data_IF_690912245403
#
_entry.id   IF_690912245403
#
_cell.length_a   1.000
_cell.length_b   1.000
_cell.length_c   1.000
_cell.angle_alpha   90.00
_cell.angle_beta   90.00
_cell.angle_gamma   90.00
#
_symmetry.space_group_name_H-M   'P 1'
#
loop_
_entity.id
_entity.type
_entity.pdbx_description
1 polymer ?
#
# COMPACT_ATOMS: atom_id res chain seq x y z
N UNK A 1 -12.56 -19.52 -10.97
CA UNK A 1 -13.28 -18.88 -11.17
C UNK A 1 -13.72 -17.51 -10.49
N UNK A 2 -14.00 -17.47 -8.78
CA UNK A 2 -14.10 -16.21 -8.43
C UNK A 2 -12.93 -14.83 -8.70
N UNK A 3 -11.74 -15.31 -8.43
CA UNK A 3 -10.52 -14.52 -8.65
C UNK A 3 -10.51 -13.76 -9.72
N UNK A 4 -10.87 -14.67 -10.95
CA UNK A 4 -10.72 -13.84 -12.35
C UNK A 4 -11.88 -12.66 -12.39
N UNK A 5 -12.98 -13.29 -11.98
CA UNK A 5 -14.25 -12.08 -11.80
C UNK A 5 -14.09 -11.20 -11.18
N UNK A 6 -13.43 -11.37 -9.68
CA UNK A 6 -13.15 -9.84 -8.80
C UNK A 6 -12.22 -9.20 -9.80
N UNK A 7 -10.84 -9.55 -10.20
CA UNK A 7 -9.80 -9.16 -10.80
C UNK A 7 -10.73 -8.08 -11.97
N UNK A 8 -11.19 -8.87 -13.07
CA UNK A 8 -11.83 -8.01 -14.25
C UNK A 8 -12.83 -6.73 -13.61
N UNK A 9 -13.30 -6.94 -12.49
CA UNK A 9 -14.67 -5.66 -11.95
C UNK A 9 -13.38 -4.91 -11.34
N UNK A 10 -12.40 -5.12 -11.13
CA UNK A 10 -11.32 -3.47 -10.20
C UNK A 10 -10.99 -3.02 -11.92
N UNK A 11 -10.63 -4.00 -13.03
CA UNK A 11 -9.80 -3.55 -14.02
C UNK A 11 -10.87 -2.03 -14.90
N UNK A 12 -12.24 -2.78 -14.51
CA UNK A 12 -12.80 -2.02 -15.47
C UNK A 12 -13.80 -1.15 -14.82
N UNK A 13 -13.22 -0.78 -13.45
CA UNK A 13 -13.64 0.22 -12.72
C UNK A 13 -12.68 1.73 -13.26
N UNK A 14 -13.00 2.62 -13.38
CA UNK A 14 -12.51 3.81 -14.15
C UNK A 14 -11.72 4.62 -12.71
N UNK A 15 -12.63 4.28 -11.65
CA UNK A 15 -11.47 5.08 -10.31
C UNK A 15 -10.31 4.56 -9.59
N UNK A 16 -10.49 3.26 -9.99
CA UNK A 16 -9.41 2.48 -9.80
C UNK A 16 -8.60 3.00 -10.84
N UNK A 17 -8.48 2.92 -12.01
CA UNK A 17 -7.23 3.26 -13.16
C UNK A 17 -6.97 4.75 -13.01
N UNK A 18 -8.21 5.95 -12.26
CA UNK A 18 -7.85 7.11 -12.05
C UNK A 18 -6.40 7.56 -10.53
N UNK A 19 -7.32 6.68 -9.30
CA UNK A 19 -6.70 6.82 -8.01
C UNK A 19 -5.31 6.04 -8.02
N UNK A 20 -5.51 4.93 -8.31
CA UNK A 20 -4.29 3.88 -8.64
C UNK A 20 -3.21 4.03 -9.39
N UNK A 21 -3.62 3.87 -10.48
CA UNK A 21 -2.38 4.67 -11.59
C UNK A 21 -2.26 5.87 -12.08
N UNK A 22 -3.10 6.62 -12.36
CA UNK A 22 -3.15 8.08 -13.00
C UNK A 22 -2.02 8.54 -12.10
N UNK A 23 -3.01 8.87 -11.12
CA UNK A 23 -2.18 10.22 -10.11
C UNK A 23 -0.95 9.57 -9.53
N UNK A 24 -0.73 8.05 -9.51
CA UNK A 24 0.61 7.63 -8.54
C UNK A 24 2.09 8.21 -9.76
N UNK A 25 1.17 7.71 -11.12
CA UNK A 25 1.90 8.35 -12.65
C UNK A 25 2.66 9.83 -12.64
N UNK A 26 1.43 10.60 -12.29
CA UNK A 26 1.29 12.19 -12.30
C UNK A 26 2.05 12.31 -11.39
N UNK A 27 2.04 12.05 -10.31
CA UNK A 27 2.99 12.60 -9.43
C UNK A 27 3.99 12.03 -9.34
N UNK A 28 4.72 10.59 -9.85
CA UNK A 28 5.94 10.59 -10.06
C UNK A 28 6.79 11.58 -10.95
N UNK A 29 5.35 12.04 -12.15
CA UNK A 29 6.27 13.03 -13.38
C UNK A 29 6.66 14.56 -12.42
N UNK A 30 5.69 14.88 -11.95
CA UNK A 30 5.74 16.14 -11.14
C UNK A 30 6.63 16.28 -10.34
N UNK A 31 6.98 15.14 -9.83
CA UNK A 31 8.36 15.19 -8.61
C UNK A 31 9.32 15.16 -9.38
N UNK A 32 9.61 14.37 -10.43
CA UNK A 32 11.02 14.59 -11.41
C UNK A 32 11.27 15.85 -12.12
N UNK A 33 10.42 16.77 -12.65
CA UNK A 33 10.21 18.10 -13.20
C UNK A 33 11.18 19.35 -11.65
N UNK A 34 10.81 18.76 -10.86
CA UNK A 34 10.98 19.56 -9.23
C UNK A 34 12.43 19.56 -9.14
N UNK A 35 13.09 18.39 -9.30
CA UNK A 35 14.71 18.33 -9.22
C UNK A 35 15.68 18.78 -9.34
N UNK A 36 15.92 19.87 -8.94
CA UNK A 36 16.97 20.88 -9.31
C UNK A 36 18.21 20.70 -8.77
N UNK A 37 18.85 19.10 -8.99
CA UNK A 37 20.12 19.05 -7.97
C UNK A 37 21.28 18.39 -8.66
N UNK A 38 22.55 18.45 -8.35
CA UNK A 38 23.78 17.36 -8.91
C UNK A 38 23.08 15.94 -9.04
N UNK A 39 23.95 15.19 -10.20
CA UNK A 39 23.63 14.22 -10.75
C UNK A 39 23.61 12.73 -9.60
N UNK A 40 24.07 13.25 -8.75
CA UNK A 40 24.22 11.94 -7.60
C UNK A 40 22.90 11.98 -6.52
N UNK A 41 22.97 13.05 -6.12
CA UNK A 41 21.95 13.13 -5.20
C UNK A 41 20.22 12.87 -5.98
N UNK A 42 20.50 13.71 -7.07
CA UNK A 42 19.14 12.97 -8.19
C UNK A 42 18.81 11.81 -8.25
N UNK A 43 19.93 10.88 -8.54
CA UNK A 43 19.47 9.94 -8.23
C UNK A 43 18.39 8.88 -7.20
N UNK A 44 19.15 9.22 -6.33
CA UNK A 44 18.21 8.66 -5.22
C UNK A 44 17.35 9.04 -4.60
N UNK A 45 16.95 10.56 -5.12
CA UNK A 45 15.54 11.09 -4.53
C UNK A 45 14.80 10.46 -6.09
N UNK A 46 15.10 10.19 -7.53
CA UNK A 46 14.72 9.79 -8.43
C UNK A 46 13.92 8.72 -8.16
N UNK A 47 14.60 7.88 -6.96
CA UNK A 47 14.23 6.73 -6.97
C UNK A 47 13.38 6.07 -5.30
N UNK A 48 13.61 7.33 -4.84
CA UNK A 48 12.63 7.23 -3.85
C UNK A 48 11.67 8.10 -4.12
N UNK A 49 11.23 8.83 -5.13
CA UNK A 49 9.80 9.35 -5.47
C UNK A 49 9.08 7.78 -6.22
N UNK A 50 9.93 7.22 -7.33
CA UNK A 50 9.45 6.05 -7.55
C UNK A 50 8.53 5.04 -6.70
N UNK A 51 9.07 5.13 -5.31
CA UNK A 51 8.66 4.22 -4.38
C UNK A 51 7.46 4.75 -3.58
N UNK A 52 7.55 6.03 -3.45
CA UNK A 52 6.40 7.01 -2.98
C UNK A 52 5.47 6.70 -3.95
N UNK A 53 5.33 6.56 -4.89
CA UNK A 53 4.34 6.38 -6.56
C UNK A 53 3.65 5.36 -6.18
N UNK A 54 4.69 4.19 -6.10
CA UNK A 54 4.36 2.61 -5.76
C UNK A 54 3.45 2.85 -4.90
N UNK A 55 4.55 3.13 -3.81
CA UNK A 55 3.36 3.22 -2.29
C UNK A 55 2.08 3.67 -2.59
N UNK A 56 2.21 5.00 -3.51
CA UNK A 56 0.34 5.54 -3.19
C UNK A 56 -0.60 4.78 -4.25
N UNK A 57 -0.34 4.50 -5.42
CA UNK A 57 -0.77 3.13 -6.01
C UNK A 57 -0.99 1.95 -5.31
N UNK A 58 -0.13 1.58 -4.54
CA UNK A 58 -0.73 0.40 -3.61
C UNK A 58 -1.69 0.43 -2.19
N UNK A 59 -1.86 1.45 -1.72
CA UNK A 59 -2.43 2.24 -0.61
C UNK A 59 -3.69 2.56 -1.36
N UNK A 60 -3.51 3.31 -2.03
CA UNK A 60 -5.01 3.68 -2.79
C UNK A 60 -5.91 2.66 -3.20
N UNK A 61 -5.22 1.41 -4.14
CA UNK A 61 -5.71 -0.06 -4.08
C UNK A 61 -6.04 -0.42 -2.95
N UNK A 62 -5.59 -0.85 -2.01
CA UNK A 62 -5.40 -1.72 -0.47
C UNK A 62 -6.57 -0.89 0.14
N UNK A 63 -6.79 0.52 0.47
CA UNK A 63 -7.29 1.16 1.30
C UNK A 63 -8.72 1.54 1.13
N UNK A 64 -8.51 2.70 -0.05
CA UNK A 64 -9.66 2.78 -0.55
C UNK A 64 -10.56 1.66 -1.93
N UNK A 65 -10.12 1.37 -2.74
CA UNK A 65 -10.91 0.49 -3.80
C UNK A 65 -11.03 -0.65 -3.02
N UNK A 66 -10.21 -1.61 -2.61
CA UNK A 66 -10.51 -2.92 -1.88
C UNK A 66 -11.26 -2.51 -0.23
N UNK A 67 -11.21 -1.54 0.55
CA UNK A 67 -11.99 -1.82 1.37
C UNK A 67 -13.67 -1.24 1.44
N UNK A 68 -13.59 -0.85 0.15
CA UNK A 68 -15.09 -0.47 -0.18
C UNK A 68 -15.59 -2.03 -1.62
N UNK A 69 -14.72 -2.40 -1.67
CA UNK A 69 -15.16 -3.74 -2.20
C UNK A 69 -15.66 -4.78 -1.36
N UNK A 70 -14.65 -4.94 -0.01
CA UNK A 70 -15.08 -5.44 1.06
C UNK A 70 -16.65 -5.17 1.37
N UNK A 71 -16.69 -3.39 1.91
CA UNK A 71 -18.40 -3.38 2.34
C UNK A 71 -19.17 -3.99 1.76
N UNK A 72 -18.99 -3.38 0.51
CA UNK A 72 -20.32 -4.25 -0.88
C UNK A 72 -20.07 -5.36 -0.89
N UNK A 73 -19.23 -5.80 -0.92
CA UNK A 73 -19.79 -7.70 -1.12
C UNK A 73 -19.70 -8.52 0.28
N UNK A 74 -20.02 -7.42 1.45
CA UNK A 74 -19.87 -8.31 2.88
C UNK A 74 -21.11 -9.03 2.88
N UNK A 75 -22.43 -8.34 2.40
CA UNK A 75 -23.76 -8.95 2.66
C UNK A 75 -23.67 -10.60 1.67
N UNK A 76 -23.21 -10.77 0.53
CA UNK A 76 -23.01 -11.94 -0.27
C UNK A 76 -22.18 -12.61 0.20
N UNK A 77 -21.40 -12.48 0.56
CA UNK A 77 -20.23 -12.81 1.93
C UNK A 77 -20.92 -13.73 3.17
N UNK A 78 -21.23 -13.12 3.44
CA UNK A 78 -22.09 -13.24 5.03
C UNK A 78 -24.03 -14.36 4.98
N UNK A 79 -23.86 -13.77 3.59
CA UNK A 79 -24.96 -15.26 3.29
C UNK A 79 -24.10 -16.51 2.62
N UNK A 80 -23.38 -16.37 1.75
CA UNK A 80 -22.55 -17.51 1.78
C UNK A 80 -21.86 -18.61 2.57
N UNK A 81 -21.11 -17.48 3.81
CA UNK A 81 -21.20 -18.09 4.73
C UNK A 81 -21.88 -18.80 5.96
N UNK A 82 -23.19 -18.23 5.58
CA UNK A 82 -24.39 -18.73 6.78
C UNK A 82 -25.01 -20.19 5.84
N UNK A 83 -25.06 -20.14 4.89
CA UNK A 83 -24.55 -21.48 3.70
C UNK A 83 -23.85 -22.49 3.54
N UNK A 84 -22.28 -22.55 3.70
CA UNK A 84 -21.64 -23.11 3.57
C UNK A 84 -20.21 -22.95 4.89
N UNK A 85 -19.46 -23.86 5.12
CA UNK A 85 -18.55 -24.14 6.06
C UNK A 85 -17.02 -22.71 5.71
N UNK A 86 -17.61 -21.71 5.14
CA UNK A 86 -16.80 -21.14 4.62
C UNK A 86 -16.46 -20.02 5.73
N UNK A 87 -15.02 -20.00 6.39
CA UNK A 87 -14.37 -19.47 7.53
C UNK A 87 -14.08 -17.93 6.54
N UNK A 88 -14.18 -17.14 7.61
CA UNK A 88 -13.67 -15.28 6.90
C UNK A 88 -12.03 -15.61 6.88
N UNK A 89 -11.11 -16.94 7.49
CA UNK A 89 -9.74 -16.50 7.11
C UNK A 89 -9.72 -17.08 5.91
N UNK A 90 -10.48 -18.30 5.17
CA UNK A 90 -10.41 -18.39 3.80
C UNK A 90 -11.01 -17.38 2.80
N UNK A 91 -12.18 -16.17 3.38
CA UNK A 91 -12.46 -15.35 2.50
C UNK A 91 -11.33 -14.18 2.62
N UNK A 92 -10.89 -13.84 3.53
CA UNK A 92 -9.42 -13.24 3.17
C UNK A 92 -8.07 -13.57 2.73
N UNK A 93 -7.70 -14.70 2.55
CA UNK A 93 -6.61 -15.37 1.87
C UNK A 93 -6.98 -15.06 0.43
N UNK A 94 -8.02 -15.90 -0.05
CA UNK A 94 -8.28 -15.08 -1.84
C UNK A 94 -8.79 -13.98 -1.89
N UNK A 95 -8.95 -12.77 -0.85
CA UNK A 95 -8.69 -11.15 -1.15
C UNK A 95 -7.47 -10.82 -1.36
N UNK A 96 -6.40 -11.48 -0.23
CA UNK A 96 -5.42 -10.87 -0.06
C UNK A 96 -4.55 -12.21 -1.73
N UNK A 97 -4.80 -13.03 -1.85
CA UNK A 97 -3.95 -12.97 -3.40
C UNK A 97 -4.84 -12.52 -4.23
N UNK A 98 -5.61 -11.62 -4.05
CA UNK A 98 -6.21 -11.02 -5.27
C UNK A 98 -5.38 -9.45 -5.27
N UNK A 99 -5.27 -9.27 -3.88
CA UNK A 99 -4.48 -7.85 -4.14
C UNK A 99 -3.21 -7.78 -4.28
N UNK A 100 -2.43 -9.03 -3.98
CA UNK A 100 -1.07 -9.18 -4.33
C UNK A 100 -1.06 -9.11 -5.97
N UNK A 101 -2.11 -9.79 -6.57
CA UNK A 101 -1.66 -9.71 -8.48
C UNK A 101 -2.15 -8.28 -8.83
N UNK A 102 -3.09 -7.30 -7.66
CA UNK A 102 -3.33 -6.06 -8.65
C UNK A 102 -1.76 -5.32 -8.00
N UNK A 103 -1.53 -5.52 -7.19
CA UNK A 103 -0.17 -4.76 -6.65
C UNK A 103 0.78 -5.07 -7.07
N UNK A 104 0.97 -6.48 -7.61
CA UNK A 104 2.12 -6.30 -8.68
C UNK A 104 1.79 -5.93 -10.00
N UNK A 105 0.93 -5.75 -10.59
CA UNK A 105 0.00 -4.92 -11.51
C UNK A 105 0.42 -3.69 -12.03
N UNK A 106 -0.22 -2.90 -10.75
CA UNK A 106 0.26 -1.54 -10.74
C UNK A 106 1.78 -1.35 -10.55
N UNK A 107 3.04 -2.14 -9.59
CA UNK A 107 3.66 -2.15 -9.71
C UNK A 107 4.63 -1.77 -11.40
N UNK A 108 4.02 -2.45 -11.72
CA UNK A 108 4.82 -2.93 -13.42
C UNK A 108 4.19 -2.19 -14.23
N UNK A 109 3.34 -1.29 -14.10
CA UNK A 109 2.66 -0.10 -14.80
C UNK A 109 3.90 1.28 -14.29
N UNK A 110 4.09 1.15 -13.36
CA UNK A 110 4.96 2.37 -13.01
C UNK A 110 6.25 2.22 -12.96
N UNK A 111 6.87 1.03 -13.16
CA UNK A 111 7.74 0.51 -13.52
C UNK A 111 7.70 0.91 -14.97
N UNK A 112 7.61 0.43 -15.58
CA UNK A 112 7.54 0.84 -17.12
C UNK A 112 7.69 2.31 -17.43
N UNK A 113 6.44 3.34 -16.57
CA UNK A 113 6.72 4.48 -17.06
C UNK A 113 8.56 5.12 -16.62
N UNK A 114 8.90 4.84 -15.17
CA UNK A 114 10.04 5.16 -14.79
C UNK A 114 10.95 4.58 -15.75
N UNK A 115 11.16 3.47 -16.43
CA UNK A 115 12.34 2.76 -17.81
C UNK A 115 11.84 3.97 -19.03
N UNK A 116 10.62 3.95 -19.42
CA UNK A 116 10.57 5.23 -20.62
C UNK A 116 10.94 6.02 -20.28
N UNK A 117 11.07 6.90 -19.00
CA UNK A 117 11.53 8.05 -18.56
C UNK A 117 12.92 8.00 -18.52
N UNK A 118 13.69 7.36 -18.36
CA UNK A 118 15.48 6.70 -18.03
C UNK A 118 15.53 6.98 -16.92
N UNK A 119 14.67 6.96 -15.49
CA UNK A 119 14.78 7.42 -14.40
C UNK A 119 15.50 5.73 -13.52
N UNK A 120 14.84 4.57 -14.34
CA UNK A 120 15.24 3.92 -13.56
C UNK A 120 15.98 2.67 -14.71
N UNK A 121 16.96 1.86 -13.71
CA UNK A 121 17.34 0.67 -14.35
C UNK A 121 17.02 -0.61 -13.78
N UNK A 122 17.09 -1.71 -14.64
CA UNK A 122 16.96 -3.05 -13.96
C UNK A 122 18.17 -3.38 -13.54
N UNK A 123 17.78 -3.67 -12.01
CA UNK A 123 18.99 -4.07 -11.18
C UNK A 123 18.38 -5.10 -10.23
N UNK A 124 19.30 -5.47 -9.40
CA UNK A 124 19.10 -6.47 -8.29
C UNK A 124 18.28 -5.67 -6.79
N UNK A 125 18.77 -4.18 -6.62
CA UNK A 125 18.24 -3.02 -5.59
C UNK A 125 16.48 -2.79 -6.12
N UNK A 126 16.49 -2.76 -7.13
CA UNK A 126 14.73 -2.97 -7.95
C UNK A 126 14.44 -3.79 -7.36
N UNK A 127 14.91 -5.13 -8.11
CA UNK A 127 14.20 -6.39 -7.26
C UNK A 127 13.67 -6.37 -6.15
N UNK A 128 14.48 -5.86 -5.42
CA UNK A 128 14.72 -6.14 -3.88
C UNK A 128 13.21 -5.49 -3.08
N UNK A 129 13.38 -4.21 -3.40
CA UNK A 129 12.49 -2.98 -3.10
C UNK A 129 11.02 -3.42 -4.06
N UNK A 130 10.66 -3.62 -5.13
CA UNK A 130 9.39 -4.47 -5.47
C UNK A 130 9.13 -5.42 -4.39
N UNK A 131 9.80 -6.78 -3.91
CA UNK A 131 9.39 -7.76 -2.63
C UNK A 131 9.33 -6.85 -1.81
N UNK A 132 9.72 -6.17 -1.57
CA UNK A 132 9.35 -5.01 -0.38
C UNK A 132 8.14 -4.90 -0.08
N UNK A 133 8.06 -3.81 -1.69
CA UNK A 133 6.65 -3.26 -1.75
C UNK A 133 5.69 -4.06 -1.83
N UNK A 134 5.76 -5.38 -2.19
CA UNK A 134 4.69 -6.31 -2.42
C UNK A 134 4.41 -6.95 -1.00
N UNK A 135 5.29 -6.86 0.50
CA UNK A 135 4.76 -7.45 1.12
C UNK A 135 4.20 -6.21 1.95
N UNK A 136 4.54 -5.20 1.88
CA UNK A 136 4.18 -3.61 2.83
C UNK A 136 2.50 -3.59 1.60
N UNK A 137 2.51 -4.19 0.84
CA UNK A 137 0.95 -4.07 -0.17
C UNK A 137 -0.04 -4.79 0.75
N UNK A 138 0.62 -6.31 1.45
CA UNK A 138 -0.47 -7.35 2.16
C UNK A 138 -0.42 -6.18 3.14
N UNK A 139 0.28 -5.10 3.91
CA UNK A 139 -0.25 -4.97 4.96
C UNK A 139 -0.73 -3.90 5.36
N UNK A 140 -1.38 -2.94 4.06
CA UNK A 140 -2.04 -2.15 3.71
C UNK A 140 -3.62 -2.81 3.46
N UNK A 141 -3.72 -4.14 2.51
CA UNK A 141 -4.58 -4.68 2.44
C UNK A 141 -5.46 -4.92 3.74
N UNK A 142 -4.29 -6.11 4.28
CA UNK A 142 -5.29 -6.41 5.90
C UNK A 142 -5.57 -5.12 6.44
N UNK A 143 -5.25 -3.94 6.67
CA UNK A 143 -5.76 -2.62 7.06
C UNK A 143 -7.37 -2.46 6.33
N UNK A 144 -7.08 -2.82 4.73
CA UNK A 144 -8.16 -2.04 3.87
C UNK A 144 -9.54 -3.39 4.09
N UNK A 145 -8.75 -4.21 4.46
CA UNK A 145 -9.70 -5.54 4.78
C UNK A 145 -10.79 -5.52 5.76
N UNK A 146 -9.90 -5.12 6.82
CA UNK A 146 -10.86 -4.21 8.17
C UNK A 146 -11.69 -3.33 8.24
N UNK A 147 -11.30 -2.33 6.96
CA UNK A 147 -12.12 -1.02 7.05
C UNK A 147 -13.06 -1.40 6.42
N UNK A 148 -13.15 -2.65 5.79
CA UNK A 148 -14.60 -3.10 4.96
C UNK A 148 -15.25 -3.46 5.22
N UNK A 149 -14.84 -4.24 6.53
CA UNK A 149 -15.61 -4.88 6.92
C UNK A 149 -16.71 -4.17 8.76
N UNK A 150 -15.61 -2.83 8.99
CA UNK A 150 -16.23 -2.26 9.79
C UNK A 150 -17.13 -1.23 9.36
N UNK A 151 -16.94 -0.26 8.17
CA UNK A 151 -17.35 0.73 7.85
C UNK A 151 -18.20 0.26 6.74
N UNK A 152 -19.33 1.24 6.39
CA UNK A 152 -20.20 1.54 5.02
C UNK A 152 -19.77 1.75 3.81
N UNK A 153 -20.14 1.48 2.80
CA UNK A 153 -19.83 1.61 1.54
C UNK A 153 -20.01 3.36 1.30
N UNK A 154 -20.42 3.77 1.65
CA UNK A 154 -21.33 5.01 2.14
C UNK A 154 -19.88 5.97 2.68
N UNK A 155 -19.50 5.67 4.02
CA UNK A 155 -18.74 6.09 4.71
C UNK A 155 -17.13 6.11 4.13
N UNK A 156 -17.07 4.84 3.26
CA UNK A 156 -15.77 4.57 2.99
C UNK A 156 -15.58 6.02 1.47
N UNK A 157 -16.66 6.02 0.82
CA UNK A 157 -17.02 6.47 -0.19
C UNK A 157 -16.39 8.14 0.04
N UNK A 158 -17.05 8.49 1.06
CA UNK A 158 -16.24 9.89 1.60
C UNK A 158 -14.62 9.94 2.07
N UNK A 159 -14.66 8.36 2.52
CA UNK A 159 -13.53 8.83 3.81
C UNK A 159 -12.55 8.56 2.76
N UNK A 160 -12.57 7.91 1.33
CA UNK A 160 -11.51 7.86 0.66
C UNK A 160 -10.07 8.76 0.70
N UNK A 161 -10.66 9.78 -0.14
CA UNK A 161 -9.66 10.60 -0.02
C UNK A 161 -8.82 10.98 1.36
N UNK A 162 -9.65 11.33 2.29
CA UNK A 162 -9.17 11.81 3.31
C UNK A 162 -7.83 10.48 3.87
N UNK A 163 -8.43 9.47 3.97
CA UNK A 163 -7.45 8.12 4.17
C UNK A 163 -6.38 7.84 3.48
N UNK A 164 -6.15 8.37 1.67
CA UNK A 164 -5.01 8.32 0.83
C UNK A 164 -4.44 9.58 1.34
N UNK A 165 -4.92 10.61 1.86
CA UNK A 165 -4.10 11.66 2.57
C UNK A 165 -2.99 11.29 3.64
N UNK A 166 -3.51 11.03 4.83
CA UNK A 166 -3.34 10.74 6.03
C UNK A 166 -2.73 9.34 5.88
N UNK A 167 -3.03 8.13 4.97
CA UNK A 167 -2.03 7.40 4.54
C UNK A 167 -0.37 7.78 3.78
N UNK A 168 -0.66 8.97 3.29
CA UNK A 168 0.43 9.33 2.29
C UNK A 168 1.26 10.01 3.45
N UNK A 169 1.02 10.80 4.22
CA UNK A 169 1.90 11.14 5.58
C UNK A 169 2.45 10.43 6.15
N UNK A 170 2.19 9.08 6.22
CA UNK A 170 3.07 8.22 6.69
C UNK A 170 4.17 7.48 6.26
N UNK A 171 3.89 7.67 4.67
CA UNK A 171 5.25 7.17 4.28
C UNK A 171 6.14 8.04 2.69
N UNK A 172 5.63 9.31 2.90
CA UNK A 172 6.36 10.39 2.31
C UNK A 172 7.25 11.13 2.88
N UNK A 173 8.32 10.87 2.44
CA UNK A 173 9.98 11.60 2.96
C UNK A 173 9.39 12.73 3.05
N UNK A 174 9.41 13.72 4.26
CA UNK A 174 9.43 14.81 4.10
C UNK A 174 10.60 15.50 4.72
N UNK A 175 11.60 14.94 5.14
CA UNK A 175 12.75 15.34 5.04
C UNK A 175 13.57 15.57 3.46
N UNK A 176 12.70 15.00 2.38
CA UNK A 176 13.27 15.59 1.33
C UNK A 176 12.54 17.00 1.00
N UNK A 177 11.88 17.49 1.26
CA UNK A 177 11.13 18.85 1.25
C UNK A 177 11.37 19.84 2.19
N UNK A 178 11.38 19.92 3.41
CA UNK A 178 11.57 20.60 4.40
C UNK A 178 12.51 20.23 5.57
N UNK A 179 13.34 20.81 5.54
CA UNK A 179 14.59 20.86 6.44
C UNK A 179 14.26 21.87 8.08
N UNK A 180 12.94 21.41 9.15
CA UNK A 180 12.66 22.18 10.05
C UNK A 180 12.38 21.27 11.29
N UNK A 181 11.91 22.08 12.39
CA UNK A 181 11.58 21.28 13.85
C UNK A 181 9.82 20.52 13.12
N UNK A 182 9.59 20.46 12.22
CA UNK A 182 8.20 19.69 12.12
C UNK A 182 8.14 18.75 11.11
N UNK A 183 9.38 18.91 10.03
CA UNK A 183 9.76 17.71 9.68
C UNK A 183 10.21 16.17 10.41
N UNK A 184 11.34 16.97 11.46
CA UNK A 184 11.91 16.22 12.32
C UNK A 184 10.53 15.33 13.31
N UNK A 185 9.33 15.83 14.25
CA UNK A 185 8.50 16.02 14.72
C UNK A 185 7.69 14.63 13.67
N UNK A 186 7.07 14.87 12.33
CA UNK A 186 6.52 14.04 11.31
C UNK A 186 7.40 12.46 11.24
N UNK A 187 8.68 12.61 10.98
CA UNK A 187 9.75 11.78 10.76
C UNK A 187 9.95 10.85 12.08
N UNK A 188 9.82 11.32 13.39
CA UNK A 188 10.02 10.86 14.73
C UNK A 188 8.40 9.78 14.61
N UNK A 189 7.25 10.15 13.89
CA UNK A 189 6.07 9.31 14.14
C UNK A 189 6.19 8.41 12.93
N UNK A 190 6.67 8.95 11.70
CA UNK A 190 6.78 7.85 10.52
C UNK A 190 7.54 6.72 10.74
N UNK A 191 8.83 6.50 11.69
CA UNK A 191 9.32 5.26 12.49
C UNK A 191 8.79 4.93 13.00
N UNK A 192 7.61 5.03 13.16
CA UNK A 192 6.92 3.69 13.95
C UNK A 192 6.10 2.98 12.75
N UNK A 193 5.67 3.51 11.80
CA UNK A 193 5.35 2.16 10.75
C UNK A 193 6.09 1.89 9.70
N UNK A 194 5.96 0.91 8.69
CA UNK A 194 6.68 0.16 8.23
C UNK A 194 7.15 0.82 6.72
N UNK A 195 6.48 2.09 6.79
CA UNK A 195 6.29 2.47 5.36
C UNK A 195 8.15 3.59 5.54
N UNK A 196 8.10 3.85 6.37
CA UNK A 196 9.26 5.00 6.56
C UNK A 196 10.67 4.24 6.22
N UNK A 197 11.20 2.49 6.62
CA UNK A 197 11.83 1.68 6.40
C UNK A 197 11.93 1.56 4.73
N UNK A 198 11.00 1.57 4.14
CA UNK A 198 11.01 1.08 2.71
C UNK A 198 11.96 2.53 1.75
N UNK A 199 11.89 3.18 2.46
CA UNK A 199 12.37 4.83 1.74
C UNK A 199 14.45 4.44 2.35
N UNK A 200 14.57 4.12 3.56
CA UNK A 200 15.83 3.85 4.63
C UNK A 200 16.39 2.93 3.73
N UNK A 201 15.80 2.06 3.38
CA UNK A 201 16.17 0.32 2.48
C UNK A 201 16.65 1.26 1.41
N UNK A 202 15.87 1.97 0.74
CA UNK A 202 15.97 2.18 -1.36
C UNK A 202 17.56 3.23 -0.89
N UNK A 203 17.37 4.09 -0.48
CA UNK A 203 18.61 4.52 -0.33
C UNK A 203 19.68 3.80 0.28
N UNK A 204 19.68 3.10 0.82
CA UNK A 204 21.11 1.93 1.13
C UNK A 204 21.17 1.20 0.25
N UNK A 205 20.20 0.48 -1.12
CA UNK A 205 20.38 0.10 -2.23
C UNK A 205 20.89 0.55 -3.21
N UNK A 206 21.08 2.11 -3.29
CA UNK A 206 21.19 3.18 -3.92
C UNK A 206 23.24 3.14 -3.71
N UNK A 207 23.28 3.33 -2.58
CA UNK A 207 24.26 3.51 -2.10
C UNK A 207 25.33 2.53 -1.65
N UNK A 208 25.05 1.39 -1.83
CA UNK A 208 25.70 -0.02 -1.84
C UNK A 208 25.91 -0.58 -0.35
N UNK A 209 24.98 0.64 0.61
CA UNK A 209 25.48 0.34 1.96
C UNK A 209 24.62 -1.07 2.91
N UNK A 210 24.93 -1.46 3.59
CA UNK A 210 24.04 -2.69 4.44
C UNK A 210 22.70 -2.29 4.74
N UNK A 211 21.57 -3.04 4.53
CA UNK A 211 20.32 -2.92 4.37
C UNK A 211 19.97 -3.84 5.69
N UNK A 212 20.63 -4.31 6.64
CA UNK A 212 20.11 -5.28 7.83
C UNK A 212 18.82 -5.05 8.95
N UNK A 213 19.61 -4.03 8.66
CA UNK A 213 19.36 -2.90 10.08
C UNK A 213 17.70 -2.56 9.86
N UNK A 214 17.57 -1.87 8.26
CA UNK A 214 16.53 -1.25 8.22
C UNK A 214 15.49 -2.71 7.77
N UNK A 215 15.87 -3.90 7.16
CA UNK A 215 15.02 -4.68 6.91
C UNK A 215 14.12 -5.41 8.70
N UNK A 216 15.36 -5.44 9.56
CA UNK A 216 14.48 -6.08 10.91
C UNK A 216 13.34 -5.00 11.61
N UNK A 217 13.82 -3.75 11.30
CA UNK A 217 13.22 -2.72 11.75
C UNK A 217 12.16 -2.51 11.25
N UNK A 218 11.74 -2.69 9.67
CA UNK A 218 10.98 -2.83 8.89
C UNK A 218 9.60 -4.09 9.34
N UNK A 219 10.12 -5.10 9.73
CA UNK A 219 9.55 -5.92 9.97
C UNK A 219 9.04 -6.27 11.49
N UNK A 220 9.91 -5.65 12.57
CA UNK A 220 9.37 -5.63 13.82
C UNK A 220 8.00 -3.92 13.49
N UNK A 221 7.91 -3.14 13.15
CA UNK A 221 6.92 -2.19 12.93
C UNK A 221 5.92 -3.26 12.22
N UNK A 222 6.63 -3.46 11.01
CA UNK A 222 5.35 -4.10 10.78
C UNK A 222 4.33 -4.90 11.36
N UNK A 223 4.78 -5.99 11.79
CA UNK A 223 4.05 -6.89 13.12
C UNK A 223 3.23 -5.60 14.00
N UNK A 224 4.49 -5.12 14.55
CA UNK A 224 3.61 -4.16 16.02
C UNK A 224 2.46 -3.41 15.53
N UNK A 225 2.44 -2.46 14.45
CA UNK A 225 1.47 -2.03 13.52
C UNK A 225 0.16 -2.87 13.07
N UNK A 226 0.14 -4.53 13.02
CA UNK A 226 -0.31 -4.59 12.61
C UNK A 226 -1.67 -5.62 13.60
N UNK A 227 -1.06 -5.54 14.60
CA UNK A 227 -1.63 -6.28 15.82
C UNK A 227 -3.12 -5.83 16.04
N UNK A 228 -3.07 -4.47 16.22
CA UNK A 228 -4.56 -3.72 16.03
C UNK A 228 -5.62 -4.59 15.84
N UNK A 229 -5.27 -4.09 14.08
CA UNK A 229 -6.43 -4.67 13.04
C UNK A 229 -6.63 -6.27 12.92
N UNK A 230 -5.76 -6.93 13.36
CA UNK A 230 -5.76 -8.12 13.41
C UNK A 230 -6.68 -9.06 14.87
N UNK A 231 -6.58 -8.11 15.91
CA UNK A 231 -7.60 -8.30 17.29
C UNK A 231 -8.43 -7.73 16.99
N UNK A 232 -9.00 -6.75 15.91
CA UNK A 232 -9.87 -6.24 15.54
C UNK A 232 -10.86 -7.44 14.81
N UNK A 233 -10.30 -7.91 14.43
CA UNK A 233 -10.87 -9.09 13.10
C UNK A 233 -11.20 -10.05 13.83
N UNK A 234 -10.31 -10.56 14.79
CA UNK A 234 -10.96 -11.69 15.85
C UNK A 234 -11.92 -11.43 17.04
N UNK A 235 -12.02 -10.55 17.42
CA UNK A 235 -13.49 -9.66 18.30
C UNK A 235 -14.64 -9.79 17.52
N UNK A 236 -14.69 -8.99 16.42
CA UNK A 236 -15.62 -9.28 15.18
C UNK A 236 -16.27 -10.76 14.91
N UNK A 237 -15.35 -11.46 15.01
CA UNK A 237 -15.56 -13.23 14.49
C UNK A 237 -16.51 -13.72 15.79
N UNK A 238 -15.79 -13.83 16.70
CA UNK A 238 -16.05 -14.50 18.20
C UNK A 238 -17.51 -13.96 18.50
N UNK A 239 -18.35 -12.63 18.38
CA UNK A 239 -19.34 -11.82 18.48
C UNK A 239 -20.38 -12.54 17.58
N UNK A 240 -19.91 -12.58 16.13
CA UNK A 240 -20.61 -13.37 15.17
C UNK A 240 -21.15 -15.18 15.13
N UNK A 241 -20.66 -15.41 16.12
CA UNK A 241 -20.45 -16.78 16.45
C UNK A 241 -21.37 -17.19 17.49
N UNK A 242 -21.27 -16.63 18.33
CA UNK A 242 -21.97 -16.05 19.85
C UNK A 242 -23.63 -15.78 19.87
N UNK A 243 -23.88 -14.90 18.96
CA UNK A 243 -25.30 -14.78 18.31
C UNK A 243 -26.28 -15.57 17.75
N UNK A 244 -25.98 -16.78 17.26
CA UNK A 244 -26.87 -18.37 16.98
C UNK A 244 -26.96 -18.85 18.21
#
# INVERSE_FOLDING_TARGET
MIKLIQLKQVLRNRRFFFFTILIPCFWYLFMLNLIKVDQHTAASLKYDWFLVACLMGITGNSIVTFSKRISSGSRFYLLKARLSHYSIWHFMTDQLITQLILNVMIMMIIITVGLVLGTLSLNTSLLVSLLLLNIFGIYYSIIGFVLGLTMESSALDAAGAPLMVIAALFFVPFNTFINNSFEHFVTIIQQLFPGYYLYSIGTHLIDHASIQLDLIRFFISFCLTIIPFIMILWFKLIKKVGNN
#
